data_IF_920836097879
#
_entry.id   IF_920836097879
#
_cell.length_a   1.000
_cell.length_b   1.000
_cell.length_c   1.000
_cell.angle_alpha   90.00
_cell.angle_beta   90.00
_cell.angle_gamma   90.00
#
_symmetry.space_group_name_H-M   'P 1'
#
loop_
_entity.id
_entity.type
_entity.pdbx_description
1 polymer ?
#
# COMPACT_ATOMS: atom_id res chain seq x y z
N UNK A 1 37.16 14.11 -4.66
CA UNK A 1 35.60 14.67 -4.74
C UNK A 1 34.54 13.84 -4.00
N UNK A 2 34.34 12.17 -4.31
CA UNK A 2 32.92 12.11 -3.65
C UNK A 2 32.68 11.65 -2.32
N UNK A 3 34.20 11.31 -1.92
CA UNK A 3 34.29 11.20 -0.62
C UNK A 3 34.73 12.45 0.53
N UNK A 4 35.35 13.57 -0.25
CA UNK A 4 35.74 14.60 0.66
C UNK A 4 34.73 16.04 0.42
N UNK A 5 34.27 16.25 -0.91
CA UNK A 5 33.46 17.22 -1.11
C UNK A 5 31.84 16.86 -0.94
N UNK A 6 31.59 15.21 -1.27
CA UNK A 6 30.11 15.08 -1.04
C UNK A 6 29.90 14.08 0.13
N UNK A 7 30.78 13.93 1.24
CA UNK A 7 30.67 13.35 2.48
C UNK A 7 29.93 11.79 2.20
N UNK A 8 30.03 11.06 1.29
CA UNK A 8 29.14 9.97 1.06
C UNK A 8 30.28 8.58 2.00
N UNK A 9 29.71 8.20 2.76
CA UNK A 9 30.18 7.18 3.81
C UNK A 9 29.82 5.74 3.30
N UNK A 10 28.82 5.82 2.81
CA UNK A 10 28.53 4.48 1.76
C UNK A 10 27.61 4.51 0.57
N UNK A 11 27.54 3.39 -0.03
CA UNK A 11 26.49 3.64 -1.59
C UNK A 11 27.97 4.54 -2.69
N UNK A 12 29.16 4.98 -3.01
CA UNK A 12 29.37 5.30 -3.56
C UNK A 12 29.95 4.32 -4.83
N UNK A 13 30.34 3.07 -5.06
CA UNK A 13 30.23 2.25 -5.86
C UNK A 13 29.06 1.91 -6.80
N UNK A 14 28.00 1.86 -6.51
CA UNK A 14 27.19 2.06 -7.39
C UNK A 14 26.49 2.96 -8.36
N UNK A 15 26.97 4.09 -7.51
CA UNK A 15 27.34 5.68 -7.88
C UNK A 15 28.59 5.67 -9.04
N UNK A 16 29.70 5.54 -8.53
CA UNK A 16 30.71 5.17 -9.69
C UNK A 16 30.09 4.04 -10.82
N UNK A 17 29.88 3.25 -10.86
CA UNK A 17 29.47 2.29 -11.88
C UNK A 17 28.37 3.01 -12.74
N UNK A 18 27.40 4.05 -12.41
CA UNK A 18 26.39 4.25 -13.05
C UNK A 18 27.03 5.45 -14.05
N UNK A 19 28.66 5.73 -13.71
CA UNK A 19 29.02 6.68 -14.79
C UNK A 19 30.43 5.72 -15.63
N UNK A 20 30.43 4.17 -15.45
CA UNK A 20 31.57 3.56 -15.43
C UNK A 20 30.96 2.17 -16.25
N UNK A 21 30.01 2.49 -17.53
CA UNK A 21 28.98 1.33 -17.92
C UNK A 21 30.22 0.21 -18.31
N UNK A 22 31.87 0.38 -18.77
CA UNK A 22 32.89 0.02 -19.55
C UNK A 22 33.78 -0.22 -18.46
N UNK A 23 33.99 -0.26 -17.73
CA UNK A 23 35.01 -0.47 -16.46
C UNK A 23 36.21 0.67 -16.63
N UNK A 24 36.25 1.73 -17.16
CA UNK A 24 36.81 2.79 -17.19
C UNK A 24 37.22 3.83 -16.38
N UNK A 25 37.89 4.02 -15.68
CA UNK A 25 38.47 5.13 -14.32
C UNK A 25 38.33 6.38 -14.63
N UNK A 26 37.92 6.48 -16.30
CA UNK A 26 37.70 8.23 -16.94
C UNK A 26 36.64 8.51 -17.07
N UNK A 27 36.22 9.52 -16.87
CA UNK A 27 35.08 10.39 -17.55
C UNK A 27 35.43 11.66 -18.09
N UNK A 28 34.69 11.36 -19.89
CA UNK A 28 35.19 12.81 -20.55
C UNK A 28 34.17 13.81 -20.34
N UNK A 29 34.59 15.06 -20.45
CA UNK A 29 33.48 16.01 -20.11
C UNK A 29 32.60 15.93 -21.22
N UNK A 30 32.81 15.52 -22.01
CA UNK A 30 31.98 15.74 -23.63
C UNK A 30 30.70 14.48 -23.12
N UNK A 31 31.11 13.29 -22.52
CA UNK A 31 30.30 12.04 -21.93
C UNK A 31 29.68 12.96 -20.72
N UNK A 32 30.15 13.29 -19.75
CA UNK A 32 28.93 13.74 -18.31
C UNK A 32 27.81 14.86 -19.56
N UNK A 33 28.45 15.46 -20.23
CA UNK A 33 27.83 16.67 -20.67
C UNK A 33 26.07 15.92 -21.43
N UNK A 34 26.79 14.47 -21.86
CA UNK A 34 25.92 13.71 -23.14
C UNK A 34 25.14 12.91 -21.96
N UNK A 35 25.28 12.56 -20.45
CA UNK A 35 24.63 11.74 -19.70
C UNK A 35 23.79 13.06 -19.13
N UNK A 36 24.17 14.24 -18.56
CA UNK A 36 23.29 15.52 -18.22
C UNK A 36 22.25 15.59 -18.95
N UNK A 37 22.60 16.04 -20.43
CA UNK A 37 21.31 16.15 -21.24
C UNK A 37 20.54 15.18 -21.57
N UNK A 38 20.38 13.92 -21.32
CA UNK A 38 19.99 12.48 -20.93
C UNK A 38 19.07 12.26 -19.97
N UNK A 39 19.45 13.10 -18.97
CA UNK A 39 18.54 13.08 -17.67
C UNK A 39 17.48 13.92 -17.45
N UNK A 40 16.83 13.16 -16.72
CA UNK A 40 15.63 13.74 -16.24
C UNK A 40 15.55 15.51 -15.73
N UNK A 41 16.84 15.32 -14.91
CA UNK A 41 17.17 16.94 -14.19
C UNK A 41 17.22 18.16 -15.38
N UNK A 42 17.92 17.66 -16.59
CA UNK A 42 18.24 18.62 -17.86
C UNK A 42 15.98 19.16 -17.87
N UNK A 43 15.41 18.41 -17.83
CA UNK A 43 13.84 18.85 -18.62
C UNK A 43 13.27 19.05 -17.46
N UNK A 44 14.07 19.43 -16.06
CA UNK A 44 13.29 20.37 -15.13
C UNK A 44 12.62 21.22 -15.15
N UNK A 45 11.10 21.62 -14.66
CA UNK A 45 10.97 22.93 -14.85
C UNK A 45 11.07 23.68 -13.31
N UNK A 46 10.71 24.94 -12.87
CA UNK A 46 10.98 26.21 -12.35
C UNK A 46 10.32 25.69 -10.63
N UNK A 47 9.14 24.52 -11.23
CA UNK A 47 8.19 24.55 -9.66
C UNK A 47 9.52 22.92 -9.17
N UNK A 48 9.77 22.13 -9.78
CA UNK A 48 10.35 21.11 -9.74
C UNK A 48 11.83 21.23 -9.56
N UNK A 49 12.46 22.44 -9.77
CA UNK A 49 13.57 22.77 -9.01
C UNK A 49 13.29 23.56 -7.47
N UNK A 50 12.22 24.65 -7.65
CA UNK A 50 12.00 25.49 -6.74
C UNK A 50 11.27 24.41 -5.43
N UNK A 51 10.93 22.88 -5.62
CA UNK A 51 10.56 21.86 -4.77
C UNK A 51 11.62 21.22 -4.52
N UNK A 52 13.02 21.12 -5.42
CA UNK A 52 14.25 20.18 -4.97
C UNK A 52 14.83 21.52 -3.88
N UNK A 53 14.65 22.75 -4.49
CA UNK A 53 15.51 23.57 -2.96
C UNK A 53 15.19 23.68 -1.75
N UNK A 54 13.50 23.23 -1.35
CA UNK A 54 12.93 23.27 -0.32
C UNK A 54 13.10 22.01 -0.03
N UNK A 55 12.86 21.12 -0.39
CA UNK A 55 12.93 19.60 0.47
C UNK A 55 14.31 18.78 0.23
N UNK A 56 15.62 19.19 -0.34
CA UNK A 56 16.57 18.40 -0.35
C UNK A 56 17.51 19.79 -0.21
N UNK A 57 17.39 20.53 -0.45
CA UNK A 57 18.75 21.59 -0.27
C UNK A 57 18.23 22.30 1.21
N UNK A 58 16.80 22.34 2.02
CA UNK A 58 16.40 22.78 2.77
C UNK A 58 16.29 24.01 3.26
N UNK A 59 16.66 24.93 1.67
CA UNK A 59 16.66 26.22 1.80
C UNK A 59 15.40 27.63 1.64
N UNK A 60 14.23 27.17 1.89
CA UNK A 60 12.83 27.12 1.59
C UNK A 60 12.53 29.12 1.57
N UNK A 61 13.85 30.00 2.04
CA UNK A 61 13.61 31.21 1.99
C UNK A 61 14.25 31.87 0.65
N UNK A 62 15.21 30.86 -0.38
CA UNK A 62 15.22 31.72 -1.43
C UNK A 62 14.14 30.76 -3.22
N UNK A 63 13.59 30.37 -2.24
CA UNK A 63 12.39 29.56 -3.30
C UNK A 63 11.52 30.48 -4.05
N UNK A 64 11.14 31.66 -3.28
CA UNK A 64 10.86 33.49 -4.33
C UNK A 64 11.57 33.38 -5.29
N UNK A 65 13.29 33.77 -5.09
CA UNK A 65 14.02 34.13 -5.70
C UNK A 65 14.17 33.40 -7.36
N UNK A 66 14.21 32.47 -6.76
CA UNK A 66 14.57 30.86 -7.74
C UNK A 66 13.25 30.76 -8.82
N UNK A 67 12.08 30.97 -8.39
CA UNK A 67 10.70 31.18 -9.06
C UNK A 67 10.75 32.40 -10.08
N UNK A 68 11.12 33.63 -9.49
CA UNK A 68 11.22 35.26 -9.77
C UNK A 68 12.53 35.14 -11.11
N UNK A 69 13.29 33.82 -10.97
CA UNK A 69 14.57 34.36 -11.83
C UNK A 69 14.53 32.76 -12.97
N UNK A 70 13.24 32.31 -13.28
CA UNK A 70 12.80 31.02 -13.56
C UNK A 70 14.24 29.85 -13.43
N UNK A 71 14.55 29.98 -12.45
CA UNK A 71 15.84 28.77 -12.13
C UNK A 71 15.11 27.19 -12.32
N UNK A 72 15.65 26.78 -14.35
CA UNK A 72 14.85 25.67 -14.31
C UNK A 72 16.33 24.32 -14.11
N UNK A 73 15.80 23.33 -14.55
CA UNK A 73 16.69 22.33 -14.47
C UNK A 73 17.91 22.85 -15.69
N UNK A 74 18.50 23.37 -16.68
CA UNK A 74 18.96 23.58 -17.51
C UNK A 74 20.23 24.36 -17.09
N UNK A 75 19.73 25.28 -15.95
CA UNK A 75 20.58 26.30 -14.96
C UNK A 75 21.54 25.72 -14.22
N UNK A 76 21.01 24.17 -13.49
CA UNK A 76 21.26 23.04 -12.37
C UNK A 76 23.21 23.26 -12.58
N UNK A 77 23.43 22.75 -13.78
CA UNK A 77 25.61 22.75 -14.00
C UNK A 77 26.00 24.58 -13.24
N UNK A 78 24.98 25.01 -13.67
CA UNK A 78 25.67 26.46 -13.48
C UNK A 78 25.74 27.23 -11.71
N UNK A 79 24.70 26.26 -10.86
CA UNK A 79 24.63 26.46 -10.05
C UNK A 79 26.14 25.50 -9.16
N UNK A 80 26.17 24.24 -9.67
CA UNK A 80 27.15 23.39 -9.34
C UNK A 80 28.40 23.84 -9.87
N UNK A 81 28.89 24.48 -10.70
CA UNK A 81 30.32 25.71 -10.94
C UNK A 81 30.24 26.48 -10.32
N UNK A 82 29.43 26.96 -9.21
CA UNK A 82 29.44 27.84 -8.18
C UNK A 82 29.89 29.31 -8.71
N UNK A 83 28.88 29.64 -9.88
CA UNK A 83 28.87 30.54 -10.44
C UNK A 83 28.67 32.08 -9.41
N UNK A 84 29.57 32.46 -8.66
CA UNK A 84 29.31 33.97 -7.76
C UNK A 84 28.60 35.20 -8.05
N UNK A 85 28.32 35.52 -9.69
CA UNK A 85 27.76 36.88 -10.25
C UNK A 85 26.22 36.11 -10.25
N UNK A 86 25.97 34.74 -10.76
CA UNK A 86 24.35 34.27 -10.36
C UNK A 86 23.84 34.09 -9.15
N UNK A 87 24.76 33.86 -8.28
CA UNK A 87 24.62 33.07 -6.86
C UNK A 87 24.19 34.28 -6.27
N UNK A 88 25.10 35.08 -5.93
CA UNK A 88 25.38 36.52 -5.49
C UNK A 88 24.40 37.76 -5.89
N UNK A 89 24.74 37.88 -7.29
CA UNK A 89 23.66 39.34 -7.95
C UNK A 89 22.43 38.87 -8.41
N UNK A 90 21.99 37.49 -8.93
CA UNK A 90 20.86 37.21 -9.52
C UNK A 90 19.88 37.09 -8.59
N UNK A 91 20.30 36.08 -7.77
CA UNK A 91 20.28 34.67 -7.06
C UNK A 91 19.78 36.15 -5.23
N UNK A 92 20.90 36.88 -5.36
CA UNK A 92 20.79 37.45 -3.89
C UNK A 92 21.74 36.29 -2.37
N UNK A 93 22.26 35.46 -2.90
CA UNK A 93 22.51 34.49 -1.27
C UNK A 93 24.19 34.86 -1.23
N UNK A 94 23.72 35.72 -0.70
CA UNK A 94 25.38 36.09 -0.05
C UNK A 94 25.97 35.43 1.48
N UNK A 95 25.55 34.46 2.10
CA UNK A 95 25.93 33.41 2.61
C UNK A 95 27.29 32.33 2.16
N UNK A 96 27.88 32.74 2.52
CA UNK A 96 29.08 31.06 1.96
C UNK A 96 28.31 29.98 2.08
N UNK A 97 28.28 29.44 3.42
CA UNK A 97 26.93 28.31 3.67
C UNK A 97 26.18 27.86 3.03
N UNK A 98 25.66 28.88 2.64
CA UNK A 98 23.89 28.32 1.95
C UNK A 98 24.26 28.01 0.07
N UNK A 99 25.40 28.99 -0.13
CA UNK A 99 25.81 28.87 -1.69
C UNK A 99 26.81 27.57 -1.80
N UNK A 100 27.72 27.00 -0.66
CA UNK A 100 28.09 25.54 -0.54
C UNK A 100 27.18 24.83 -0.90
N UNK A 101 26.25 24.56 0.52
CA UNK A 101 25.43 23.62 0.23
C UNK A 101 24.46 23.46 -1.41
N UNK A 102 23.68 24.42 -1.53
CA UNK A 102 23.31 24.33 -2.99
C UNK A 102 24.37 23.76 -3.99
N UNK A 103 25.84 24.47 -4.05
CA UNK A 103 26.06 24.22 -5.41
C UNK A 103 26.70 22.51 -5.00
N UNK A 104 27.05 21.88 -3.79
CA UNK A 104 27.15 20.46 -3.50
C UNK A 104 26.32 19.84 -3.92
N UNK A 105 25.02 20.06 -3.63
CA UNK A 105 23.51 19.70 -3.77
C UNK A 105 23.23 19.59 -5.45
N UNK A 106 23.51 20.87 -5.49
CA UNK A 106 23.42 21.09 -6.80
C UNK A 106 24.26 20.05 -7.98
N UNK A 107 25.58 19.28 -7.69
CA UNK A 107 26.32 18.81 -8.44
C UNK A 107 25.82 17.50 -8.40
N UNK A 108 25.05 16.91 -6.93
CA UNK A 108 24.97 15.62 -7.11
C UNK A 108 23.60 15.42 -7.46
N UNK A 109 22.58 16.17 -8.23
CA UNK A 109 21.91 16.24 -8.79
C UNK A 109 22.19 15.74 -10.46
N UNK A 110 22.98 17.49 -10.97
CA UNK A 110 23.59 16.70 -12.00
C UNK A 110 23.97 15.14 -12.50
N UNK A 111 24.72 15.00 -11.39
CA UNK A 111 25.75 13.78 -11.32
C UNK A 111 25.13 12.51 -11.51
N UNK A 112 23.69 12.92 -10.63
CA UNK A 112 23.46 11.38 -10.11
C UNK A 112 21.73 11.16 -10.44
N UNK A 113 21.03 12.64 -10.93
CA UNK A 113 19.84 12.50 -10.95
C UNK A 113 18.81 12.97 -10.08
N UNK A 114 17.43 13.17 -9.93
CA UNK A 114 16.60 13.39 -9.22
C UNK A 114 17.25 13.04 -7.98
N UNK A 115 16.63 13.64 -6.69
CA UNK A 115 16.95 12.76 -5.31
C UNK A 115 15.85 11.62 -5.22
N UNK A 116 16.12 10.46 -4.78
CA UNK A 116 15.78 9.40 -4.56
C UNK A 116 14.20 9.57 -3.84
N UNK A 117 13.44 11.13 -3.08
CA UNK A 117 13.05 11.08 -2.07
C UNK A 117 11.01 11.10 -2.36
N UNK A 118 10.72 11.84 -3.50
CA UNK A 118 9.75 11.89 -4.08
C UNK A 118 8.97 10.36 -4.58
N UNK A 119 9.94 9.85 -5.56
CA UNK A 119 9.71 8.19 -6.17
C UNK A 119 8.91 7.36 -5.30
N UNK A 120 9.99 7.31 -4.02
CA UNK A 120 9.55 6.37 -2.70
C UNK A 120 8.40 6.50 -2.00
N UNK A 121 8.14 7.84 -1.74
CA UNK A 121 6.67 7.87 -1.38
C UNK A 121 5.75 7.76 -2.14
N UNK A 122 5.69 7.66 -3.51
CA UNK A 122 4.96 7.38 -4.51
C UNK A 122 4.82 6.10 -4.55
N UNK A 123 5.84 5.29 -5.04
CA UNK A 123 5.75 3.77 -5.22
C UNK A 123 5.31 3.35 -3.63
N UNK A 124 5.27 3.85 -2.24
CA UNK A 124 4.30 3.48 -1.50
C UNK A 124 2.78 3.32 -0.93
N UNK A 125 2.94 4.10 -1.61
CA UNK A 125 1.10 4.94 -2.14
C UNK A 125 0.67 4.01 -3.05
N UNK A 126 1.42 3.82 -3.77
CA UNK A 126 1.02 2.93 -5.07
C UNK A 126 0.75 1.29 -4.57
N UNK A 127 2.19 0.86 -3.71
CA UNK A 127 1.77 -0.27 -3.43
C UNK A 127 0.56 -0.69 -2.20
N UNK A 128 0.47 0.34 -1.52
CA UNK A 128 -0.02 0.20 -0.35
C UNK A 128 -1.85 0.12 -0.83
N UNK A 129 -1.85 0.85 -1.95
CA UNK A 129 -3.18 1.26 -2.76
C UNK A 129 -3.43 -0.08 -3.31
N UNK A 130 -2.52 -0.99 -4.33
CA UNK A 130 -2.80 -2.18 -4.66
C UNK A 130 -2.51 -2.94 -3.66
N UNK A 131 -2.26 -3.28 -2.92
CA UNK A 131 -2.62 -4.27 -1.68
C UNK A 131 -3.65 -4.21 -1.32
N UNK A 132 -4.46 -2.61 -0.80
CA UNK A 132 -5.66 -2.75 -0.65
C UNK A 132 -6.96 -2.74 -1.73
N UNK A 133 -6.49 -2.79 -2.53
CA UNK A 133 -7.55 -3.21 -4.12
C UNK A 133 -7.38 -4.78 -4.05
N UNK A 134 -6.44 -5.33 -4.23
CA UNK A 134 -6.07 -6.97 -4.28
C UNK A 134 -7.11 -7.49 -2.73
N UNK A 135 -6.69 -6.79 -1.61
CA UNK A 135 -7.67 -7.59 -0.34
C UNK A 135 -9.00 -6.87 -0.77
N UNK A 136 -9.43 -6.04 -1.27
CA UNK A 136 -10.80 -5.74 -1.37
C UNK A 136 -11.82 -6.53 -2.37
N UNK A 137 -11.00 -6.69 -3.54
CA UNK A 137 -11.22 -7.80 -4.37
C UNK A 137 -11.26 -9.19 -4.52
N UNK A 138 -10.78 -9.80 -3.08
CA UNK A 138 -10.67 -10.91 -2.73
C UNK A 138 -11.81 -10.71 -1.75
N UNK A 139 -11.91 -9.92 -0.81
CA UNK A 139 -12.92 -9.82 -0.08
C UNK A 139 -14.72 -9.62 -0.98
N UNK A 140 -14.27 -9.18 -1.98
CA UNK A 140 -15.52 -8.84 -2.87
C UNK A 140 -15.54 -10.62 -3.52
N UNK A 141 -15.09 -10.89 -4.17
CA UNK A 141 -14.45 -12.04 -4.93
C UNK A 141 -15.45 -13.27 -3.72
N UNK A 142 -15.06 -13.16 -2.64
CA UNK A 142 -15.47 -14.29 -1.04
C UNK A 142 -16.90 -13.67 -0.86
N UNK A 143 -16.86 -12.20 -0.99
CA UNK A 143 -18.68 -12.17 -0.52
C UNK A 143 -19.76 -12.49 -1.44
N UNK A 144 -19.43 -12.50 -3.03
CA UNK A 144 -20.07 -13.33 -3.48
C UNK A 144 -20.51 -14.93 -3.55
N UNK A 145 -19.18 -15.46 -3.30
CA UNK A 145 -19.25 -16.88 -2.69
C UNK A 145 -20.04 -16.84 -1.48
N UNK A 146 -20.42 -16.14 -0.14
CA UNK A 146 -20.86 -16.21 1.07
C UNK A 146 -22.82 -16.38 0.47
N UNK A 147 -22.96 -15.52 -0.24
CA UNK A 147 -24.60 -15.25 -0.64
C UNK A 147 -25.04 -16.43 -1.08
N UNK A 148 -23.92 -17.74 -1.94
CA UNK A 148 -24.52 -19.25 -2.25
C UNK A 148 -24.93 -19.74 -1.34
N UNK A 149 -23.50 -20.04 -0.23
CA UNK A 149 -23.38 -20.63 1.35
C UNK A 149 -24.53 -20.24 2.16
N UNK A 150 -24.88 -19.20 2.66
CA UNK A 150 -26.04 -18.69 3.25
C UNK A 150 -27.50 -19.15 2.48
N UNK A 151 -27.39 -19.46 1.48
CA UNK A 151 -28.41 -19.86 0.92
C UNK A 151 -28.86 -21.64 0.96
N UNK A 152 -27.59 -21.97 1.19
CA UNK A 152 -27.91 -23.54 1.23
C UNK A 152 -28.34 -23.10 2.63
N UNK A 153 -27.30 -23.14 3.44
CA UNK A 153 -27.26 -22.97 4.77
C UNK A 153 -28.94 -22.32 5.59
N UNK A 154 -29.33 -21.89 4.83
CA UNK A 154 -30.86 -21.53 5.06
C UNK A 154 -31.53 -22.71 5.12
N UNK A 155 -31.77 -23.37 3.77
CA UNK A 155 -31.95 -24.90 3.33
C UNK A 155 -31.79 -26.08 4.20
N UNK A 156 -30.84 -25.91 4.75
CA UNK A 156 -30.52 -26.91 5.49
C UNK A 156 -30.76 -26.89 7.01
N UNK A 157 -31.18 -26.18 7.36
CA UNK A 157 -31.81 -25.46 8.60
C UNK A 157 -33.54 -25.60 8.23
N UNK A 158 -34.07 -26.03 7.59
CA UNK A 158 -35.38 -26.00 7.26
C UNK A 158 -35.65 -27.70 6.82
N UNK A 159 -34.59 -28.23 6.74
CA UNK A 159 -34.59 -29.57 6.71
C UNK A 159 -34.36 -30.32 8.16
N UNK A 160 -33.75 -29.75 8.62
CA UNK A 160 -33.33 -30.21 9.89
C UNK A 160 -34.89 -29.84 10.50
N UNK A 161 -35.20 -28.53 10.59
CA UNK A 161 -36.84 -28.38 11.54
C UNK A 161 -37.45 -29.64 10.75
N UNK A 162 -37.83 -29.85 9.73
CA UNK A 162 -38.87 -30.95 9.35
C UNK A 162 -38.59 -32.55 9.63
N UNK A 163 -37.16 -32.50 10.15
CA UNK A 163 -36.66 -33.93 10.27
C UNK A 163 -36.78 -33.97 12.25
N UNK A 164 -37.08 -32.70 13.15
CA UNK A 164 -37.32 -32.18 14.10
C UNK A 164 -38.66 -32.82 14.00
N UNK A 165 -39.46 -32.11 13.41
CA UNK A 165 -41.14 -32.49 13.76
C UNK A 165 -41.02 -33.55 13.46
N UNK A 166 -40.96 -34.34 12.49
CA UNK A 166 -40.75 -35.72 12.31
C UNK A 166 -40.57 -36.61 13.32
N UNK A 167 -39.40 -36.67 14.06
CA UNK A 167 -39.27 -37.07 15.30
C UNK A 167 -40.34 -36.56 16.29
N UNK A 168 -40.60 -35.44 16.41
CA UNK A 168 -41.72 -35.20 17.55
C UNK A 168 -43.39 -35.57 17.26
N UNK A 169 -43.17 -36.41 16.15
CA UNK A 169 -44.34 -36.68 15.41
C UNK A 169 -44.58 -38.28 16.01
N UNK A 170 -43.33 -38.79 15.74
CA UNK A 170 -43.30 -40.74 15.62
C UNK A 170 -43.10 -41.02 17.52
N UNK A 171 -42.79 -40.08 18.24
CA UNK A 171 -42.66 -39.83 19.63
C UNK A 171 -44.15 -39.60 20.03
N UNK A 172 -45.10 -39.04 19.70
CA UNK A 172 -46.12 -38.93 20.05
C UNK A 172 -46.93 -40.22 19.68
N UNK A 173 -46.64 -40.55 18.24
CA UNK A 173 -47.91 -41.61 17.72
C UNK A 173 -47.29 -43.12 18.76
N UNK A 174 -46.01 -43.17 19.59
CA UNK A 174 -45.62 -44.21 19.84
C UNK A 174 -45.87 -44.01 21.57
N UNK A 175 -46.39 -43.01 22.00
CA UNK A 175 -47.07 -42.51 23.52
C UNK A 175 -48.04 -42.90 23.24
N UNK A 176 -48.94 -42.43 22.49
CA UNK A 176 -50.38 -42.95 22.39
C UNK A 176 -50.92 -43.82 22.19
N UNK A 177 -50.08 -44.78 21.34
CA UNK A 177 -50.30 -46.16 20.84
C UNK A 177 -50.17 -46.54 22.64
N UNK A 178 -49.07 -46.65 23.17
CA UNK A 178 -48.81 -47.39 24.48
C UNK A 178 -49.71 -46.82 25.65
N UNK A 179 -50.36 -45.52 25.40
CA UNK A 179 -51.68 -45.44 26.52
C UNK A 179 -52.45 -46.08 26.24
N UNK A 180 -53.13 -46.44 25.17
CA UNK A 180 -54.58 -46.62 24.53
C UNK A 180 -54.25 -48.27 24.84
N UNK A 181 -52.93 -48.79 24.23
CA UNK A 181 -52.93 -49.96 24.98
C UNK A 181 -52.87 -50.36 26.50
N UNK A 182 -52.37 -49.48 26.85
CA UNK A 182 -52.73 -49.08 28.66
C UNK A 182 -54.28 -49.38 29.20
N UNK A 183 -54.86 -48.29 28.52
CA UNK A 183 -56.08 -48.43 29.12
C UNK A 183 -57.05 -49.30 28.42
N UNK A 184 -57.12 -50.32 27.09
CA UNK A 184 -57.78 -51.73 26.99
C UNK A 184 -57.24 -52.48 28.20
N UNK A 185 -55.64 -52.63 28.53
CA UNK A 185 -55.50 -53.71 29.60
C UNK A 185 -56.23 -53.20 30.85
N UNK A 186 -56.40 -52.22 31.45
CA UNK A 186 -57.19 -51.70 32.29
C UNK A 186 -58.79 -51.94 32.38
N UNK A 187 -59.18 -51.55 31.55
CA UNK A 187 -60.86 -51.73 30.87
C UNK A 187 -61.05 -52.98 31.16
N UNK A 188 -60.29 -54.19 30.17
CA UNK A 188 -60.78 -55.72 30.18
C UNK A 188 -60.12 -55.89 31.98
N UNK A 189 -59.42 -55.90 32.09
CA UNK A 189 -59.09 -55.48 33.80
C UNK A 189 -60.72 -55.80 34.96
N UNK A 190 -60.83 -54.50 34.48
CA UNK A 190 -62.20 -53.95 35.03
C UNK A 190 -63.73 -54.76 35.11
N UNK A 191 -63.44 -55.07 33.46
CA UNK A 191 -64.85 -55.97 33.08
C UNK A 191 -64.84 -57.44 33.64
N UNK A 192 -63.32 -58.26 33.52
CA UNK A 192 -63.30 -59.64 34.37
C UNK A 192 -63.34 -59.65 35.85
N UNK A 193 -63.15 -58.00 36.72
CA UNK A 193 -64.13 -58.34 38.02
C UNK A 193 -65.13 -57.66 37.94
N UNK A 194 -65.92 -56.97 36.68
CA UNK A 194 -67.12 -56.87 37.33
C UNK A 194 -67.74 -58.19 36.68
N UNK A 195 -67.60 -58.96 36.04
CA UNK A 195 -68.45 -60.42 36.14
C UNK A 195 -68.41 -61.51 37.17
N UNK A 196 -66.67 -61.49 37.58
CA UNK A 196 -66.89 -61.93 39.06
C UNK A 196 -67.61 -61.45 39.98
N UNK A 197 -68.32 -60.59 40.31
CA UNK A 197 -68.74 -60.27 40.90
C UNK A 197 -70.00 -60.31 40.97
N UNK A 198 -70.60 -60.25 39.89
CA UNK A 198 -72.27 -60.77 39.53
C UNK A 198 -71.68 -62.16 39.40
N UNK A 199 -71.15 -63.07 39.63
CA UNK A 199 -71.42 -64.29 39.71
C UNK A 199 -70.58 -64.86 40.98
N UNK A 200 -70.90 -63.94 42.19
CA UNK A 200 -70.96 -64.10 43.62
C UNK A 200 -72.14 -63.75 44.13
#
# INVERSE_FOLDING_TARGET
FLREELQYAKGYEKRQKAFHDNNDQYISVRELWSIWKKSEVHSWTVEQTVAWLAETVELKQYTQKFFENAVNGSVLPRLAANNEQFLTKVLGIRDPKHRSKITIKAMDVVLFGPPKGSHVKDLVLVTLLTLALIGCFKAYQRNREYEKQLGEMLLDMEKLRETEENLQKLERNMNSSVTSDQELDKNHDEELQALKLELE
#
